data_IF_715125488805
#
_entry.id   IF_715125488805
#
_cell.length_a   1.000
_cell.length_b   1.000
_cell.length_c   1.000
_cell.angle_alpha   90.00
_cell.angle_beta   90.00
_cell.angle_gamma   90.00
#
_symmetry.space_group_name_H-M   'P 1'
#
loop_
_entity.id
_entity.type
_entity.pdbx_description
1 polymer ?
#
# COMPACT_ATOMS: atom_id res chain seq x y z
N UNK A 1 3.22 -51.83 0.61
CA UNK A 1 2.27 -50.95 0.41
C UNK A 1 3.10 -49.91 0.78
N UNK A 2 3.65 -49.20 0.48
CA UNK A 2 4.55 -47.69 0.98
C UNK A 2 3.85 -46.57 0.36
N UNK A 3 3.29 -46.67 -0.90
CA UNK A 3 2.56 -45.54 -1.67
C UNK A 3 1.46 -44.76 -1.32
N UNK A 4 0.46 -45.26 -0.10
CA UNK A 4 -0.43 -44.64 0.15
C UNK A 4 -0.30 -43.60 1.53
N UNK A 5 0.85 -43.83 2.35
CA UNK A 5 1.34 -42.92 3.27
C UNK A 5 2.39 -41.67 2.37
N UNK A 6 2.82 -41.75 1.39
CA UNK A 6 3.57 -40.68 0.48
C UNK A 6 2.64 -39.77 0.09
N UNK A 7 1.02 -40.31 -0.45
CA UNK A 7 -0.11 -39.47 -1.05
C UNK A 7 -0.60 -38.77 0.34
N UNK A 8 -0.86 -39.30 1.03
CA UNK A 8 -1.29 -38.54 2.59
C UNK A 8 -0.07 -37.52 2.87
N UNK A 9 1.00 -37.43 2.97
CA UNK A 9 2.02 -36.43 3.19
C UNK A 9 1.88 -35.56 2.18
N UNK A 10 1.64 -35.82 0.94
CA UNK A 10 1.96 -34.32 0.14
C UNK A 10 0.59 -33.72 -0.02
N UNK A 11 -0.55 -34.07 0.18
CA UNK A 11 -2.01 -33.33 0.70
C UNK A 11 -2.02 -31.91 1.89
N UNK A 12 -0.86 -32.57 2.92
CA UNK A 12 -0.85 -31.50 4.03
C UNK A 12 0.17 -30.71 4.02
N UNK A 13 1.08 -31.14 3.13
CA UNK A 13 1.71 -29.70 2.63
C UNK A 13 1.05 -28.79 1.64
N UNK A 14 0.13 -28.99 0.85
CA UNK A 14 -0.69 -28.06 -0.14
C UNK A 14 -1.79 -27.15 0.62
N UNK A 15 -1.51 -26.96 1.85
CA UNK A 15 -2.42 -26.08 3.11
C UNK A 15 -1.58 -25.37 3.41
N UNK A 16 -0.04 -25.36 3.33
CA UNK A 16 0.77 -23.47 4.01
C UNK A 16 0.76 -22.72 3.18
N UNK A 17 0.54 -23.14 1.63
CA UNK A 17 0.83 -21.48 0.75
C UNK A 17 -0.54 -20.60 0.81
N UNK A 18 -1.27 -20.60 1.73
CA UNK A 18 -2.31 -19.59 1.58
C UNK A 18 -2.03 -17.91 1.84
N UNK A 19 -1.97 -17.32 0.72
CA UNK A 19 -2.06 -15.48 0.77
C UNK A 19 -3.31 -15.62 1.79
N UNK A 20 -2.29 -14.39 3.08
CA UNK A 20 -3.51 -14.12 3.80
C UNK A 20 -3.72 -12.93 3.82
N UNK A 21 -5.21 -12.04 3.85
CA UNK A 21 -5.27 -10.40 3.48
C UNK A 21 -3.94 -9.80 4.90
N UNK A 22 -3.62 -8.62 4.19
CA UNK A 22 -2.49 -8.13 5.09
C UNK A 22 -2.81 -6.71 5.30
N UNK A 23 -2.73 -6.36 6.62
CA UNK A 23 -2.62 -4.43 6.45
C UNK A 23 -1.22 -3.94 6.07
N UNK A 24 -0.60 -4.72 5.40
CA UNK A 24 0.57 -4.17 5.16
C UNK A 24 1.21 -5.14 4.13
N UNK A 25 2.33 -4.66 2.83
CA UNK A 25 3.48 -5.62 2.49
C UNK A 25 4.13 -4.82 2.36
N UNK A 26 5.47 -5.75 2.32
CA UNK A 26 6.60 -4.90 2.36
C UNK A 26 7.44 -6.42 1.15
N UNK A 27 8.35 -5.30 0.49
CA UNK A 27 9.01 -5.64 -0.85
C UNK A 27 9.82 -6.58 -0.50
N UNK A 28 10.10 -6.90 0.55
CA UNK A 28 11.52 -8.22 1.02
C UNK A 28 10.78 -9.07 2.25
N UNK A 29 9.55 -9.06 2.19
CA UNK A 29 8.78 -10.31 3.26
C UNK A 29 9.56 -9.96 4.53
N UNK A 30 9.84 -8.65 5.04
CA UNK A 30 10.29 -8.39 6.29
C UNK A 30 8.72 -7.73 6.90
N UNK A 31 8.63 -7.80 8.25
CA UNK A 31 8.32 -7.47 9.24
C UNK A 31 7.99 -5.93 8.79
N UNK A 32 7.02 -5.50 8.58
CA UNK A 32 6.19 -4.29 8.42
C UNK A 32 5.95 -3.58 9.70
N UNK A 33 7.16 -1.92 9.86
CA UNK A 33 7.50 -1.43 10.95
C UNK A 33 6.10 -0.89 11.92
N UNK A 34 4.86 -1.30 11.67
CA UNK A 34 3.83 -0.38 11.94
C UNK A 34 3.07 -1.74 12.28
N UNK A 35 2.91 -2.51 13.51
CA UNK A 35 1.54 -3.29 13.32
C UNK A 35 0.05 -2.87 13.36
N UNK A 36 -0.38 -4.10 12.89
CA UNK A 36 -1.95 -4.28 12.75
C UNK A 36 -2.52 -3.28 13.92
N UNK A 37 -3.21 -2.24 13.57
CA UNK A 37 -4.32 -1.07 14.49
C UNK A 37 -3.90 -0.37 15.13
N UNK A 38 -2.41 0.03 14.43
CA UNK A 38 -1.89 1.32 14.71
C UNK A 38 -2.50 2.52 14.26
N UNK A 39 -2.40 3.34 14.89
CA UNK A 39 -2.99 5.09 14.86
C UNK A 39 -2.53 6.06 14.16
N UNK A 40 -1.56 5.79 13.98
CA UNK A 40 -0.82 6.58 13.19
C UNK A 40 0.72 6.63 13.18
N UNK A 41 0.93 6.95 11.92
CA UNK A 41 2.58 6.77 11.33
C UNK A 41 3.71 7.47 12.88
N UNK A 42 4.63 7.00 12.98
CA UNK A 42 5.74 7.97 13.91
C UNK A 42 6.42 9.46 13.33
N UNK A 43 6.04 9.71 12.09
CA UNK A 43 6.17 11.20 11.27
C UNK A 43 5.14 12.16 11.49
N UNK A 44 3.76 11.67 12.38
CA UNK A 44 2.83 12.33 12.17
C UNK A 44 2.67 12.93 13.89
N UNK A 45 2.16 14.12 14.11
CA UNK A 45 1.84 14.87 15.00
C UNK A 45 -0.03 14.68 15.40
N UNK A 46 -0.11 13.95 15.94
CA UNK A 46 -1.36 13.55 16.54
C UNK A 46 -2.06 14.90 17.05
N UNK A 47 -1.52 15.44 17.10
CA UNK A 47 -2.22 16.55 18.31
C UNK A 47 -2.07 18.13 17.28
N UNK A 48 -1.47 18.11 16.15
CA UNK A 48 -1.69 18.71 14.98
C UNK A 48 -2.94 19.65 14.88
N UNK A 49 -2.83 20.75 15.26
CA UNK A 49 -3.88 21.55 14.90
C UNK A 49 -4.85 21.38 13.95
N UNK A 50 -6.26 21.05 13.72
CA UNK A 50 -7.49 21.47 12.73
C UNK A 50 -7.59 22.83 12.36
N UNK A 51 -7.56 23.21 11.35
CA UNK A 51 -8.14 24.57 10.31
C UNK A 51 -7.38 25.76 10.10
N UNK A 52 -7.03 26.49 9.66
CA UNK A 52 -6.53 27.45 8.93
C UNK A 52 -6.48 27.60 7.57
N UNK A 53 -5.16 28.13 6.63
CA UNK A 53 -5.20 27.85 5.75
C UNK A 53 -4.15 28.37 4.83
N UNK A 54 -3.31 26.85 4.42
CA UNK A 54 -2.09 26.81 3.29
C UNK A 54 -1.67 27.61 2.20
N UNK A 55 -1.47 28.35 1.94
CA UNK A 55 -0.91 29.15 0.74
C UNK A 55 0.58 28.59 0.28
N UNK A 56 0.75 28.01 -0.72
CA UNK A 56 2.04 27.37 -1.27
C UNK A 56 2.24 28.01 -2.80
N UNK A 57 3.34 28.79 -3.09
CA UNK A 57 3.92 28.86 -4.32
C UNK A 57 4.40 27.62 -4.61
N UNK A 58 4.13 27.11 -6.07
CA UNK A 58 4.55 26.02 -7.14
C UNK A 58 5.08 26.70 -8.10
N UNK A 59 6.57 25.93 -8.72
CA UNK A 59 7.52 26.69 -9.77
C UNK A 59 6.99 26.17 -11.12
N UNK A 60 6.45 26.60 -11.93
CA UNK A 60 5.83 26.70 -13.34
C UNK A 60 4.28 27.69 -13.50
N UNK A 61 3.42 26.35 -14.30
CA UNK A 61 2.15 27.00 -15.11
C UNK A 61 1.04 25.47 -14.96
N UNK A 62 -0.18 25.53 -14.87
CA UNK A 62 -0.77 24.13 -15.67
C UNK A 62 -2.06 24.98 -16.32
N UNK A 63 -2.27 23.76 -17.38
CA UNK A 63 -3.32 24.24 -18.07
C UNK A 63 -4.60 23.23 -17.88
N UNK A 64 -4.35 21.79 -17.63
CA UNK A 64 -5.15 21.07 -16.88
C UNK A 64 -5.01 20.78 -15.57
N UNK A 65 -6.43 19.96 -15.37
CA UNK A 65 -6.47 19.62 -14.22
C UNK A 65 -6.54 18.23 -13.84
N UNK A 66 -6.33 17.66 -14.86
CA UNK A 66 -6.21 16.12 -15.67
C UNK A 66 -4.41 15.56 -15.03
N UNK A 67 -4.01 15.10 -13.85
CA UNK A 67 -2.81 14.27 -14.18
C UNK A 67 -2.30 13.59 -14.39
N UNK A 68 -2.88 12.25 -15.13
CA UNK A 68 -2.80 11.56 -15.95
C UNK A 68 -3.00 12.06 -17.50
N UNK A 69 -3.21 12.99 -17.64
CA UNK A 69 -3.10 13.62 -19.34
C UNK A 69 -1.97 13.18 -19.65
N UNK A 70 -1.66 12.50 -20.77
CA UNK A 70 -0.25 12.29 -22.10
C UNK A 70 -0.39 13.96 -22.63
N UNK A 71 -1.69 15.18 -22.74
CA UNK A 71 -1.02 16.41 -23.58
C UNK A 71 -1.16 17.53 -22.14
N UNK A 72 -0.24 18.33 -22.31
CA UNK A 72 -1.15 19.58 -21.26
C UNK A 72 0.21 19.86 -20.64
N UNK A 73 -0.12 20.91 -19.46
CA UNK A 73 0.95 20.75 -17.88
C UNK A 73 0.07 20.44 -17.19
N UNK A 74 -0.10 19.12 -16.28
CA UNK A 74 -0.57 19.22 -15.89
C UNK A 74 -0.71 19.78 -14.04
N UNK A 75 -1.52 19.72 -13.40
CA UNK A 75 -1.10 19.89 -12.10
C UNK A 75 -0.14 18.97 -11.36
N UNK A 76 0.97 19.36 -10.12
CA UNK A 76 1.48 18.51 -9.87
C UNK A 76 0.53 17.29 -9.17
N UNK A 77 1.56 15.83 -8.71
CA UNK A 77 0.81 14.97 -8.13
C UNK A 77 1.04 15.15 -6.79
N UNK A 78 1.52 15.98 -6.48
CA UNK A 78 1.08 16.78 -4.61
C UNK A 78 0.39 17.15 -4.08
N UNK A 79 -0.63 18.28 -5.48
CA UNK A 79 -1.66 18.43 -5.21
C UNK A 79 -3.13 17.55 -5.91
N UNK A 80 -2.85 16.74 -6.49
CA UNK A 80 -3.41 16.02 -7.05
C UNK A 80 -3.91 14.98 -6.05
N UNK A 81 -2.69 14.09 -5.01
CA UNK A 81 -3.01 13.66 -4.17
C UNK A 81 -3.98 13.97 -2.91
N UNK A 82 -4.72 15.26 -2.98
CA UNK A 82 -5.48 15.83 -2.20
C UNK A 82 -6.99 15.41 -2.64
N UNK A 83 -6.73 15.14 -4.16
CA UNK A 83 -8.17 15.01 -4.47
C UNK A 83 -8.69 13.33 -5.24
N UNK A 84 -7.07 12.52 -5.49
CA UNK A 84 -6.92 10.96 -6.10
C UNK A 84 -6.66 10.36 -4.69
N UNK A 85 -6.99 9.24 -4.62
CA UNK A 85 -6.90 8.38 -3.60
C UNK A 85 -6.36 7.02 -4.08
N UNK A 86 -4.76 6.36 -3.57
CA UNK A 86 -4.32 5.57 -4.03
C UNK A 86 -4.77 4.28 -2.93
N UNK A 87 -4.85 3.04 -3.62
CA UNK A 87 -5.49 1.84 -2.81
C UNK A 87 -4.52 1.25 -1.55
N UNK A 88 -3.38 1.82 -1.33
CA UNK A 88 -2.76 1.79 -0.55
C UNK A 88 -1.99 3.20 -0.59
N UNK A 89 -1.12 2.68 0.49
CA UNK A 89 0.08 4.63 1.20
C UNK A 89 0.98 3.84 1.31
N UNK A 90 2.38 4.41 0.65
CA UNK A 90 3.67 3.97 1.28
C UNK A 90 3.73 4.64 2.41
N UNK A 91 4.88 4.04 3.02
CA UNK A 91 4.99 4.64 4.50
C UNK A 91 6.53 5.64 3.99
N UNK A 92 6.46 7.10 4.49
CA UNK A 92 7.66 7.78 4.35
C UNK A 92 8.93 7.54 4.63
N UNK A 93 9.03 6.25 5.87
CA UNK A 93 10.08 6.30 6.99
C UNK A 93 10.38 4.70 6.94
N UNK A 94 9.84 3.91 6.10
CA UNK A 94 10.06 2.64 5.80
C UNK A 94 10.81 2.92 4.17
N UNK A 95 11.51 1.32 3.81
CA UNK A 95 12.06 1.74 2.39
C UNK A 95 10.83 0.99 1.12
N UNK A 96 10.48 0.37 1.54
CA UNK A 96 9.03 -0.14 0.60
C UNK A 96 8.43 -0.89 1.38
N UNK A 97 7.47 0.15 2.06
CA UNK A 97 6.17 -0.69 3.13
C UNK A 97 4.88 0.08 2.21
N UNK A 98 3.79 -0.71 1.95
CA UNK A 98 2.41 0.09 1.64
C UNK A 98 1.60 -0.60 3.15
N UNK A 99 1.22 0.11 3.14
CA UNK A 99 0.05 0.14 4.13
C UNK A 99 -1.51 0.19 3.64
N UNK A 100 -2.41 -0.74 3.85
CA UNK A 100 -4.03 -0.41 3.44
C UNK A 100 -4.04 0.54 3.76
N UNK A 101 -4.99 2.02 2.68
CA UNK A 101 -5.84 2.94 2.47
C UNK A 101 -7.15 3.22 2.04
N UNK A 102 -7.33 3.08 0.86
CA UNK A 102 -8.96 3.12 -0.13
C UNK A 102 -8.95 1.45 0.42
N UNK A 103 -7.68 1.08 0.42
CA UNK A 103 -8.14 -0.69 0.43
C UNK A 103 -7.70 -0.80 2.08
N UNK A 104 -8.55 -1.91 2.85
CA UNK A 104 -8.04 -2.15 4.26
C UNK A 104 -7.31 -2.88 3.79
N UNK A 105 -7.00 -3.96 2.91
CA UNK A 105 -6.40 -4.96 3.04
C UNK A 105 -5.58 -5.21 1.31
N UNK A 106 -4.50 -6.14 1.52
CA UNK A 106 -3.56 -6.40 0.60
C UNK A 106 -3.38 -7.90 0.46
N UNK A 107 -3.82 -8.96 -0.21
CA UNK A 107 -3.70 -10.44 -0.58
C UNK A 107 -2.64 -10.23 -1.73
N UNK A 108 -1.45 -10.90 -1.96
CA UNK A 108 -0.95 -11.06 -2.55
C UNK A 108 -0.21 -12.71 -2.82
N UNK A 109 -0.45 -13.67 -3.82
CA UNK A 109 0.05 -14.22 -4.22
C UNK A 109 1.74 -14.96 -4.09
N UNK A 110 1.92 -15.81 -3.67
CA UNK A 110 3.57 -16.14 -2.77
C UNK A 110 4.57 -15.93 -4.48
N UNK A 111 3.95 -16.22 -5.42
CA UNK A 111 4.65 -16.01 -6.71
C UNK A 111 4.30 -14.61 -7.74
N UNK A 112 3.82 -13.89 -6.79
CA UNK A 112 3.23 -12.39 -7.42
C UNK A 112 2.31 -12.22 -8.51
N UNK A 113 1.92 -13.82 -8.93
CA UNK A 113 0.97 -13.80 -9.96
C UNK A 113 -0.51 -12.82 -10.15
N UNK A 114 -0.56 -12.37 -8.44
CA UNK A 114 -1.75 -11.78 -8.93
C UNK A 114 -1.90 -11.26 -7.48
N UNK A 115 -2.71 -9.77 -7.16
CA UNK A 115 -3.23 -9.21 -5.66
C UNK A 115 -4.38 -8.95 -5.75
N UNK A 116 -5.11 -9.09 -4.65
CA UNK A 116 -6.40 -8.94 -4.19
C UNK A 116 -6.41 -7.59 -3.02
N UNK A 117 -6.92 -6.67 -3.60
CA UNK A 117 -7.47 -5.40 -2.43
C UNK A 117 -8.99 -5.57 -2.04
#
# INVERSE_FOLDING_TARGET
MPGRILVFACCLLASLARSEPRHAITLYDEPAKYPPGFQHFDFVDPQAPKGGSLRRMESGSFDTLNPFANRGTPISMTQAALIYETLGFQSLDEPFTEYGYLARYIEKAPDNSWVRF
#
